data_IF_950685617834
#
_entry.id   IF_950685617834
#
_cell.length_a   1.000
_cell.length_b   1.000
_cell.length_c   1.000
_cell.angle_alpha   90.00
_cell.angle_beta   90.00
_cell.angle_gamma   90.00
#
_symmetry.space_group_name_H-M   'P 1'
#
loop_
_entity.id
_entity.type
_entity.pdbx_description
1 polymer ?
#
# COMPACT_ATOMS: atom_id res chain seq x y z
N UNK A 1 -43.07 -17.80 13.01
CA UNK A 1 -41.93 -16.72 13.83
C UNK A 1 -40.25 -17.28 13.42
N UNK A 2 -39.42 -16.00 12.54
CA UNK A 2 -38.79 -15.60 12.93
C UNK A 2 -37.98 -16.15 13.34
N UNK A 3 -36.38 -16.91 13.10
CA UNK A 3 -35.80 -15.84 12.22
C UNK A 3 -34.48 -16.37 10.97
N UNK A 4 -34.62 -15.75 9.92
CA UNK A 4 -33.28 -16.60 9.15
C UNK A 4 -31.90 -15.73 9.85
N UNK A 5 -31.56 -16.46 9.95
CA UNK A 5 -29.66 -16.21 10.79
C UNK A 5 -29.35 -15.48 9.73
N UNK A 6 -29.49 -14.08 9.92
CA UNK A 6 -28.58 -13.15 8.92
C UNK A 6 -26.83 -13.42 8.83
N UNK A 7 -26.65 -13.66 7.10
CA UNK A 7 -25.53 -14.04 6.70
C UNK A 7 -25.26 -11.91 6.78
N UNK A 8 -24.57 -11.59 7.88
CA UNK A 8 -24.21 -10.19 8.21
C UNK A 8 -22.72 -10.02 6.85
N UNK A 9 -22.73 -9.98 5.66
CA UNK A 9 -21.54 -9.65 4.49
C UNK A 9 -21.14 -8.49 5.23
N UNK A 10 -20.42 -8.29 6.22
CA UNK A 10 -19.19 -7.11 6.45
C UNK A 10 -19.05 -6.01 5.42
N UNK A 11 -19.60 -5.85 4.31
CA UNK A 11 -19.02 -5.02 3.26
C UNK A 11 -18.93 -3.38 4.19
N UNK A 12 -17.07 -3.19 4.56
CA UNK A 12 -16.98 -2.00 4.58
C UNK A 12 -16.48 -1.37 3.48
N UNK A 13 -16.78 -0.55 3.56
CA UNK A 13 -16.76 0.52 1.64
C UNK A 13 -15.60 0.46 2.32
N UNK A 14 -14.70 -0.02 1.38
CA UNK A 14 -13.23 0.17 0.88
C UNK A 14 -13.46 1.09 -0.14
N UNK A 15 -13.23 2.24 0.54
CA UNK A 15 -13.53 3.87 -0.47
C UNK A 15 -11.56 3.21 -1.19
N UNK A 16 -12.10 2.74 -2.44
CA UNK A 16 -10.58 2.59 -3.17
C UNK A 16 -10.62 3.74 -3.97
N UNK A 17 -10.15 5.28 -3.76
CA UNK A 17 -9.67 5.76 -4.43
C UNK A 17 -8.66 5.04 -5.39
N UNK A 18 -9.47 4.78 -6.78
CA UNK A 18 -8.64 5.18 -7.66
C UNK A 18 -9.32 5.75 -9.40
N UNK A 19 -9.03 7.13 -9.09
CA UNK A 19 -8.77 7.93 -10.39
C UNK A 19 -7.92 8.05 -11.46
N UNK A 20 -8.18 7.67 -12.39
CA UNK A 20 -6.62 7.66 -13.57
C UNK A 20 -6.81 9.44 -13.93
N UNK A 21 -5.75 10.18 -12.80
CA UNK A 21 -5.16 11.65 -13.47
C UNK A 21 -3.87 11.74 -13.79
N UNK A 22 -3.85 12.22 -15.03
CA UNK A 22 -2.12 12.19 -16.28
C UNK A 22 -0.92 12.35 -15.36
N UNK A 23 -0.87 11.27 -14.87
CA UNK A 23 0.22 10.43 -14.54
C UNK A 23 1.82 11.30 -14.68
N UNK A 24 1.22 12.95 -14.61
CA UNK A 24 2.67 13.54 -14.60
C UNK A 24 3.44 13.88 -13.52
N UNK A 25 4.64 13.08 -13.35
CA UNK A 25 5.90 12.92 -12.70
C UNK A 25 5.90 14.55 -12.00
N UNK A 26 6.08 14.52 -10.96
CA UNK A 26 6.42 15.77 -10.21
C UNK A 26 7.87 15.56 -9.99
N UNK A 27 8.52 16.38 -10.42
CA UNK A 27 10.26 16.86 -10.07
C UNK A 27 10.78 16.31 -8.73
N UNK A 28 9.87 16.44 -8.02
CA UNK A 28 10.30 16.06 -6.30
C UNK A 28 10.42 14.87 -6.53
N UNK A 29 9.34 13.96 -7.07
CA UNK A 29 9.69 12.35 -7.04
C UNK A 29 11.06 12.33 -6.89
N UNK A 30 11.53 12.61 -8.33
CA UNK A 30 12.48 12.46 -8.82
C UNK A 30 13.93 12.25 -8.27
N UNK A 31 13.59 13.60 -7.59
CA UNK A 31 14.71 14.12 -6.39
C UNK A 31 14.43 13.18 -5.23
N UNK A 32 14.11 13.06 -5.14
CA UNK A 32 13.78 11.78 -3.79
C UNK A 32 14.08 10.73 -3.88
N UNK A 33 14.09 9.91 -5.14
CA UNK A 33 14.45 9.27 -5.82
C UNK A 33 16.21 9.21 -5.99
N UNK A 34 16.36 10.18 -6.13
CA UNK A 34 18.42 10.51 -6.84
C UNK A 34 18.66 10.03 -5.45
N UNK A 35 18.59 10.58 -4.01
CA UNK A 35 19.12 10.60 -3.07
C UNK A 35 18.62 9.23 -2.16
N UNK A 36 17.67 8.34 -2.68
CA UNK A 36 17.50 7.36 -1.59
C UNK A 36 18.28 6.65 -1.81
N UNK A 37 18.52 5.92 -0.45
CA UNK A 37 19.22 4.55 0.37
C UNK A 37 18.40 3.71 0.67
N UNK A 38 18.35 2.32 0.16
CA UNK A 38 17.32 1.52 0.63
C UNK A 38 17.98 1.14 2.40
N UNK A 39 17.40 1.37 3.53
CA UNK A 39 17.66 1.09 4.60
C UNK A 39 17.24 -0.42 5.22
N UNK A 40 17.80 -0.98 5.70
CA UNK A 40 17.16 -2.60 6.26
C UNK A 40 16.14 -2.57 7.32
N UNK A 41 15.68 -1.34 7.84
CA UNK A 41 15.05 -1.35 9.04
C UNK A 41 13.27 -1.60 8.89
N UNK A 42 12.83 -2.65 9.68
CA UNK A 42 11.24 -2.71 9.78
C UNK A 42 10.41 -1.69 9.52
N UNK A 43 10.57 -0.40 10.17
CA UNK A 43 9.84 0.50 10.13
C UNK A 43 10.08 1.69 8.65
N UNK A 44 9.10 1.98 8.18
CA UNK A 44 9.55 3.35 7.01
C UNK A 44 9.93 4.44 8.45
N UNK A 45 11.08 4.60 7.61
CA UNK A 45 11.90 6.17 7.97
C UNK A 45 11.74 7.01 7.26
N UNK A 46 12.03 8.57 7.81
CA UNK A 46 11.56 10.05 7.21
C UNK A 46 11.58 10.07 5.55
N UNK A 47 12.68 9.14 5.19
CA UNK A 47 12.47 9.78 3.70
C UNK A 47 11.80 9.10 2.42
N UNK A 48 11.56 7.55 3.51
CA UNK A 48 10.49 6.45 2.58
C UNK A 48 9.23 7.26 3.42
N UNK A 49 9.04 7.61 4.02
CA UNK A 49 7.41 8.59 4.59
C UNK A 49 6.95 9.26 3.45
N UNK A 50 8.39 10.31 3.54
CA UNK A 50 8.13 11.39 2.12
C UNK A 50 8.01 11.04 1.00
N UNK A 51 8.46 9.70 0.40
CA UNK A 51 8.32 9.09 -1.09
C UNK A 51 7.11 8.47 -1.02
N UNK A 52 6.68 7.65 -0.05
CA UNK A 52 5.21 7.37 0.25
C UNK A 52 4.31 8.26 -0.23
N UNK A 53 4.60 9.68 0.92
CA UNK A 53 3.49 10.48 0.38
C UNK A 53 3.25 10.74 -0.45
N UNK A 54 4.51 11.56 -1.58
CA UNK A 54 4.53 11.60 -2.80
C UNK A 54 3.74 10.83 -4.09
N UNK A 55 3.95 9.73 -3.76
CA UNK A 55 3.58 8.19 -4.65
C UNK A 55 2.01 8.08 -4.54
N UNK A 56 1.22 8.52 -3.21
CA UNK A 56 0.15 8.75 -3.01
C UNK A 56 -0.36 9.55 -2.98
N UNK A 57 0.49 10.87 -3.12
CA UNK A 57 -0.25 12.04 -3.33
C UNK A 57 -1.61 12.23 -3.71
N UNK A 58 -1.88 11.89 -5.36
CA UNK A 58 -3.36 11.66 -5.81
C UNK A 58 -4.45 10.80 -4.77
N UNK A 59 -4.16 10.22 -3.94
CA UNK A 59 -5.08 9.26 -2.86
C UNK A 59 -5.76 10.36 -1.82
N UNK A 60 -5.07 11.93 -1.48
CA UNK A 60 -5.17 12.69 -0.63
C UNK A 60 -4.83 12.30 0.23
N UNK A 61 -4.16 11.67 0.52
CA UNK A 61 -3.40 10.63 2.08
C UNK A 61 -3.26 11.82 2.91
N UNK A 62 -3.44 11.98 4.18
CA UNK A 62 -3.57 12.57 5.44
C UNK A 62 -2.73 11.60 6.69
N UNK A 63 -2.50 10.27 6.38
CA UNK A 63 -1.80 9.63 6.85
C UNK A 63 -0.40 9.61 7.06
N UNK A 64 0.09 9.55 7.86
CA UNK A 64 1.91 9.97 8.19
C UNK A 64 2.58 8.35 8.68
N UNK A 65 3.26 7.88 7.54
CA UNK A 65 3.83 6.49 7.49
C UNK A 65 5.14 6.72 8.23
N UNK A 66 5.37 7.71 8.89
CA UNK A 66 6.54 7.83 9.37
C UNK A 66 6.80 6.94 10.61
N UNK A 67 7.69 6.35 10.84
CA UNK A 67 8.07 4.84 12.07
C UNK A 67 6.66 4.38 11.89
N UNK A 68 6.08 3.77 10.84
CA UNK A 68 4.92 3.18 10.49
C UNK A 68 5.70 1.34 10.22
N UNK A 69 4.82 0.07 10.43
CA UNK A 69 5.10 -0.84 10.22
C UNK A 69 4.29 -1.01 8.87
N UNK A 70 4.93 -0.99 7.74
CA UNK A 70 3.79 -0.98 6.22
C UNK A 70 4.14 -2.20 5.87
N UNK A 71 3.48 -3.05 5.30
CA UNK A 71 3.28 -4.25 4.36
C UNK A 71 2.89 -3.54 3.34
N UNK A 72 4.18 -4.09 1.83
CA UNK A 72 3.85 -3.81 0.46
C UNK A 72 3.24 -5.03 -0.18
N UNK A 73 1.99 -4.52 -1.08
CA UNK A 73 1.78 -5.56 -1.91
C UNK A 73 1.61 -5.52 -3.37
N UNK A 74 1.39 -6.36 -3.60
CA UNK A 74 1.52 -6.42 -5.40
C UNK A 74 0.89 -7.77 -6.04
N UNK A 75 0.94 -7.36 -7.56
CA UNK A 75 0.49 -8.65 -8.36
C UNK A 75 -1.02 -8.11 -8.82
N UNK A 76 -1.39 -8.83 -10.09
CA UNK A 76 -3.16 -8.32 -10.25
C UNK A 76 -3.93 -8.35 -9.86
N UNK A 77 -4.01 -9.37 -8.50
CA UNK A 77 -5.10 -9.55 -7.63
C UNK A 77 -4.76 -9.36 -6.09
N UNK A 78 -3.67 -8.30 -6.03
CA UNK A 78 -3.21 -7.87 -4.57
C UNK A 78 -2.95 -8.65 -3.71
N UNK A 79 -2.02 -10.11 -4.29
CA UNK A 79 -1.85 -11.02 -3.55
C UNK A 79 0.09 -11.59 -3.28
N UNK A 80 0.35 -10.57 -3.83
CA UNK A 80 1.98 -10.67 -3.37
C UNK A 80 1.99 -9.87 -2.50
N UNK A 81 3.14 -10.28 -1.49
CA UNK A 81 3.58 -10.06 -0.42
C UNK A 81 5.43 -9.52 -0.66
N UNK A 82 5.78 -8.24 -1.04
CA UNK A 82 7.04 -7.51 -1.57
C UNK A 82 7.37 -6.93 -0.11
N UNK A 83 8.90 -7.14 -0.36
CA UNK A 83 9.69 -6.71 0.91
C UNK A 83 9.91 -4.86 0.65
N UNK A 84 10.04 -4.33 1.58
CA UNK A 84 10.27 -2.68 1.75
C UNK A 84 11.08 -2.44 0.41
N UNK A 85 12.53 -2.89 0.42
CA UNK A 85 13.24 -2.81 -0.39
C UNK A 85 12.79 -2.89 -1.55
N UNK A 86 12.60 -3.76 -1.82
CA UNK A 86 12.08 -3.85 -3.12
C UNK A 86 11.17 -3.21 -3.71
N UNK A 87 9.83 -3.24 -2.66
CA UNK A 87 9.04 -2.15 -3.29
C UNK A 87 9.28 -0.53 -3.93
N UNK A 88 10.12 0.51 -3.22
CA UNK A 88 10.40 1.56 -3.05
C UNK A 88 11.57 1.00 -4.33
N UNK A 89 12.75 0.07 -4.67
CA UNK A 89 13.39 -0.13 -5.76
C UNK A 89 12.59 0.02 -7.44
N UNK A 90 11.67 -1.12 -6.93
CA UNK A 90 11.02 -1.03 -8.44
C UNK A 90 10.50 0.14 -8.40
N UNK A 91 9.31 0.68 -7.73
CA UNK A 91 8.83 2.23 -8.07
C UNK A 91 10.52 3.40 -8.37
N UNK A 92 11.13 3.25 -8.09
CA UNK A 92 12.12 3.89 -8.40
C UNK A 92 12.63 3.58 -9.90
N UNK A 93 12.86 2.40 -10.25
CA UNK A 93 13.34 1.69 -11.68
C UNK A 93 12.53 2.26 -12.61
N UNK A 94 11.04 1.79 -12.39
CA UNK A 94 9.87 2.21 -13.00
C UNK A 94 9.91 3.70 -13.66
N UNK A 95 9.76 4.82 -12.81
CA UNK A 95 9.85 6.05 -12.27
C UNK A 95 11.11 6.81 -13.07
N UNK A 96 12.06 6.69 -13.13
CA UNK A 96 13.54 6.73 -13.61
C UNK A 96 13.55 6.38 -15.75
N UNK A 97 12.52 4.92 -15.68
CA UNK A 97 12.96 4.58 -16.87
C UNK A 97 11.59 5.55 -17.74
N UNK A 98 10.57 5.54 -17.30
CA UNK A 98 9.51 5.67 -18.17
C UNK A 98 8.68 7.09 -17.56
N UNK A 99 9.68 7.66 -17.11
CA UNK A 99 9.29 9.36 -16.57
C UNK A 99 7.81 9.82 -16.33
N UNK A 100 7.17 8.47 -15.77
CA UNK A 100 5.78 8.43 -15.11
C UNK A 100 5.33 7.59 -14.14
N UNK A 101 4.49 7.93 -12.74
CA UNK A 101 4.24 7.22 -11.77
C UNK A 101 3.40 6.51 -12.19
N UNK A 102 3.51 4.88 -10.84
CA UNK A 102 3.31 3.54 -11.18
C UNK A 102 1.69 4.03 -11.07
N UNK A 103 0.22 3.57 -12.02
CA UNK A 103 -0.56 3.74 -12.09
C UNK A 103 -1.31 2.59 -10.65
N UNK A 104 -2.35 2.84 -9.78
CA UNK A 104 -3.05 2.12 -8.83
C UNK A 104 -2.14 1.38 -7.53
N UNK A 105 -1.40 2.63 -7.45
CA UNK A 105 -0.98 2.75 -6.12
C UNK A 105 -2.16 2.84 -4.93
N UNK A 106 -2.13 2.72 -3.82
CA UNK A 106 -3.03 2.78 -2.83
C UNK A 106 -3.00 2.26 -1.51
N UNK A 107 -3.63 2.80 -0.61
CA UNK A 107 -3.50 1.89 0.90
C UNK A 107 -4.96 1.83 1.73
N UNK A 108 -4.34 1.12 2.66
CA UNK A 108 -5.07 0.60 3.70
C UNK A 108 -4.67 0.62 5.02
N UNK A 109 -5.40 1.64 5.78
CA UNK A 109 -4.52 1.51 7.63
C UNK A 109 -5.72 0.82 7.96
N UNK A 110 -4.41 -0.06 9.00
CA UNK A 110 -5.55 -1.19 9.79
C UNK A 110 -5.67 -0.89 11.00
N UNK A 111 -6.94 -1.48 11.55
CA UNK A 111 -7.40 -1.34 12.63
C UNK A 111 -6.42 -2.88 13.14
N UNK A 112 -5.34 -2.90 14.18
CA UNK A 112 -4.62 -3.80 14.71
C UNK A 112 -5.57 -4.69 15.46
N UNK A 113 -6.42 -4.54 16.49
CA UNK A 113 -7.42 -5.05 17.39
C UNK A 113 -8.02 -6.25 16.56
N UNK A 114 -8.94 -5.23 15.22
CA UNK A 114 -9.51 -6.06 14.17
C UNK A 114 -8.79 -6.83 13.38
N UNK A 115 -7.62 -6.69 13.10
CA UNK A 115 -7.21 -7.33 12.19
C UNK A 115 -6.27 -8.69 12.64
N UNK A 116 -5.54 -8.60 13.81
CA UNK A 116 -4.67 -9.78 15.06
C UNK A 116 -3.46 -9.41 13.96
N UNK A 117 -3.19 -8.10 14.24
CA UNK A 117 -1.71 -8.00 13.04
C UNK A 117 -1.15 -6.75 13.67
N UNK A 118 0.72 -6.96 13.59
CA UNK A 118 1.38 -6.37 13.77
C UNK A 118 1.51 -4.45 12.87
N UNK A 119 1.04 -4.78 11.57
CA UNK A 119 1.38 -4.15 11.06
C UNK A 119 0.23 -2.85 10.93
N UNK A 120 0.63 -1.39 10.80
CA UNK A 120 -0.35 -0.17 10.50
C UNK A 120 -1.05 0.32 9.48
N UNK A 121 -0.29 -0.30 8.32
CA UNK A 121 -0.76 0.08 7.12
C UNK A 121 -0.80 -1.21 5.87
N UNK A 122 -1.18 -1.31 5.12
CA UNK A 122 -1.28 -2.12 3.89
C UNK A 122 -0.71 -1.06 2.83
N UNK A 123 -0.03 -1.20 1.77
CA UNK A 123 0.43 -0.42 0.78
C UNK A 123 0.41 -1.37 -0.52
N UNK A 124 -0.65 -1.06 -1.46
CA UNK A 124 -0.85 -1.55 -2.87
C UNK A 124 -0.07 -1.14 -3.92
N UNK A 125 0.57 -1.90 -4.89
CA UNK A 125 1.18 -1.15 -5.53
C UNK A 125 0.85 -2.33 -7.02
N UNK A 126 0.68 -2.32 -8.37
CA UNK A 126 0.34 -2.58 -9.61
C UNK A 126 -0.74 -3.80 -9.47
N UNK A 127 -1.43 -3.28 -8.58
CA UNK A 127 -2.90 -4.15 -8.89
C UNK A 127 -4.07 -3.97 -9.83
N UNK A 128 -4.47 -4.78 -10.74
CA UNK A 128 -5.11 -4.23 -11.76
C UNK A 128 -6.63 -3.65 -11.50
N UNK A 129 -6.99 -5.01 -9.84
CA UNK A 129 -8.38 -4.69 -9.52
C UNK A 129 -8.32 -4.42 -7.82
N UNK A 130 -8.04 -2.90 -7.20
CA UNK A 130 -8.17 -3.41 -5.81
C UNK A 130 -9.45 -3.47 -5.12
N UNK A 131 -10.51 -3.65 -5.82
CA UNK A 131 -11.76 -3.98 -5.40
C UNK A 131 -12.23 -5.56 -5.10
N UNK A 132 -10.91 -6.00 -5.28
CA UNK A 132 -11.18 -7.57 -5.47
C UNK A 132 -9.99 -8.25 -4.77
N UNK A 133 -8.81 -7.71 -4.03
CA UNK A 133 -8.17 -7.89 -3.36
C UNK A 133 -8.98 -9.23 -2.62
N UNK A 134 -8.03 -10.16 -2.27
CA UNK A 134 -8.90 -11.73 -1.49
C UNK A 134 -8.53 -10.80 -0.02
N UNK A 135 -9.09 -10.16 0.98
CA UNK A 135 -8.83 -9.59 2.42
C UNK A 135 -8.77 -11.03 2.84
N UNK A 136 -9.25 -12.53 2.60
CA UNK A 136 -9.42 -13.58 3.75
C UNK A 136 -7.59 -13.97 3.67
N UNK A 137 -6.82 -13.98 2.88
CA UNK A 137 -5.73 -14.79 2.39
C UNK A 137 -4.88 -14.49 2.89
N UNK A 138 -4.95 -12.51 2.42
CA UNK A 138 -3.95 -11.54 2.76
C UNK A 138 -3.89 -11.35 4.52
N UNK A 139 -4.96 -11.83 4.83
CA UNK A 139 -4.82 -11.36 6.42
C UNK A 139 -4.23 -13.08 7.30
N UNK A 140 -4.68 -13.59 7.03
CA UNK A 140 -3.88 -15.09 7.06
C UNK A 140 -2.19 -14.94 7.27
N UNK A 141 -1.83 -14.52 5.97
CA UNK A 141 -0.37 -14.15 5.43
C UNK A 141 0.07 -12.84 6.66
N UNK A 142 -0.31 -12.19 6.72
CA UNK A 142 -0.15 -10.51 7.60
C UNK A 142 0.23 -11.83 9.19
N UNK A 143 -1.00 -12.56 9.80
CA UNK A 143 -1.03 -13.37 11.00
C UNK A 143 0.64 -13.97 11.34
N UNK A 144 0.99 -14.58 10.50
CA UNK A 144 2.01 -15.68 10.38
C UNK A 144 3.43 -14.54 10.39
N UNK A 145 3.21 -12.69 9.99
CA UNK A 145 4.20 -12.61 9.78
C UNK A 145 4.49 -11.58 11.01
N UNK A 146 3.91 -11.88 11.65
CA UNK A 146 4.02 -10.98 13.34
C UNK A 146 4.67 -11.48 14.38
N UNK A 147 5.56 -12.76 14.16
CA UNK A 147 6.39 -13.59 14.90
C UNK A 147 7.89 -13.30 14.49
#
# INVERSE_FOLDING_TARGET
MKLLTTLAIFLIPMICFGQEAKNEIKPSIVTLFENYTPENSELINEQEARLLKELLSESGTSYDFFHKKVVFVSGSTGSTLVDKKSFFQSNQSYIIKHGEKVSNIGYVVLDKAKWKTCYDAIVFFWVKVPGLIPTKNLRQRLDNSCD
#
